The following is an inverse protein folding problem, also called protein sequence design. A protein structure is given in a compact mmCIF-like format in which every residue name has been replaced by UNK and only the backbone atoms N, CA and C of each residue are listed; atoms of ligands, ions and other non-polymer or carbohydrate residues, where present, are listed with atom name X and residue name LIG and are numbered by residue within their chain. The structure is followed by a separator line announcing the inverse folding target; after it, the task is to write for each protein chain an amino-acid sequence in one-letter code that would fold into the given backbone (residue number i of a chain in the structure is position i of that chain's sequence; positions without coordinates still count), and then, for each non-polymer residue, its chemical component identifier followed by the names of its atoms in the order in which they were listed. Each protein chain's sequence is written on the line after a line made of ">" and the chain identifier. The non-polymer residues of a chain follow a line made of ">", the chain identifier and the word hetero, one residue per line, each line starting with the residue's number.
data_IF_763861001115
#
_entry.id   IF_763861001115
#
_cell.length_a   1.000
_cell.length_b   1.000
_cell.length_c   1.000
_cell.angle_alpha   90.00
_cell.angle_beta   90.00
_cell.angle_gamma   90.00
#
_symmetry.space_group_name_H-M   'P 1'
#
loop_
_entity.id
_entity.type
_entity.pdbx_description
1 polymer ?
#
# COMPACT_ATOMS: atom_id res chain seq x y z
N UNK A 1 -4.14 -21.13 -7.02
CA UNK A 1 -4.95 -21.39 -5.66
C UNK A 1 -5.78 -21.10 -5.56
N UNK A 2 -7.54 -21.38 -5.46
CA UNK A 2 -8.69 -21.01 -5.31
C UNK A 2 -8.75 -19.86 -3.98
N UNK A 3 -8.20 -19.97 -3.15
CA UNK A 3 -8.23 -18.77 -1.90
C UNK A 3 -7.52 -17.75 -2.33
N UNK A 4 -6.37 -17.34 -3.72
CA UNK A 4 -5.99 -16.03 -3.76
C UNK A 4 -6.51 -15.55 -5.17
N UNK A 5 -7.49 -16.63 -5.60
CA UNK A 5 -8.49 -16.08 -6.84
C UNK A 5 -9.38 -15.29 -5.88
N UNK A 6 -10.12 -16.14 -5.13
CA UNK A 6 -10.95 -14.83 -4.06
C UNK A 6 -10.73 -13.93 -3.77
N UNK A 7 -9.52 -14.15 -2.85
CA UNK A 7 -8.82 -12.60 -1.99
C UNK A 7 -8.72 -11.63 -2.99
N UNK A 8 -8.30 -11.56 -4.67
CA UNK A 8 -8.58 -10.85 -5.72
C UNK A 8 -9.93 -10.67 -6.24
N UNK A 9 -10.87 -11.55 -6.25
CA UNK A 9 -12.07 -11.04 -6.45
C UNK A 9 -12.67 -9.95 -5.43
N UNK A 10 -12.58 -10.58 -4.09
CA UNK A 10 -12.87 -9.90 -2.77
C UNK A 10 -12.00 -8.54 -2.65
N UNK A 11 -11.26 -8.44 -3.39
CA UNK A 11 -10.41 -6.95 -3.30
C UNK A 11 -10.78 -5.76 -4.55
N UNK A 12 -11.42 -6.89 -5.98
CA UNK A 12 -11.76 -5.72 -7.08
C UNK A 12 -13.27 -5.78 -6.20
N UNK A 13 -13.80 -6.44 -5.71
CA UNK A 13 -15.48 -5.51 -5.12
C UNK A 13 -15.25 -4.87 -3.83
N UNK A 14 -14.21 -5.01 -2.78
CA UNK A 14 -14.29 -3.76 -2.10
C UNK A 14 -13.72 -2.55 -2.56
N UNK A 15 -12.56 -3.09 -3.87
CA UNK A 15 -12.23 -1.56 -4.51
C UNK A 15 -13.32 -0.92 -5.34
N UNK A 16 -14.60 -1.71 -5.80
CA UNK A 16 -15.67 -0.94 -6.39
C UNK A 16 -16.71 -0.70 -5.94
N UNK A 17 -16.75 -1.07 -4.52
CA UNK A 17 -17.67 -0.67 -3.88
C UNK A 17 -17.43 0.41 -2.48
N UNK A 18 -16.33 0.37 -2.52
CA UNK A 18 -15.54 1.55 -1.50
C UNK A 18 -16.02 2.66 -1.75
N UNK A 19 -16.13 3.73 -0.65
CA UNK A 19 -16.61 5.41 -1.20
C UNK A 19 -15.14 5.71 -1.79
N UNK A 20 -15.42 6.43 -3.06
CA UNK A 20 -14.79 7.42 -4.00
C UNK A 20 -13.54 7.33 -3.39
N UNK A 21 -12.74 7.07 -4.39
CA UNK A 21 -11.08 7.29 -4.54
C UNK A 21 -11.66 8.87 -4.63
N UNK A 22 -10.72 9.59 -3.32
CA UNK A 22 -11.41 10.71 -3.22
C UNK A 22 -10.45 11.96 -4.11
N UNK A 23 -10.06 12.30 -4.92
CA UNK A 23 -8.99 12.89 -5.73
C UNK A 23 -8.13 13.71 -4.28
N UNK A 24 -7.05 13.83 -4.37
CA UNK A 24 -5.82 14.20 -3.37
C UNK A 24 -6.24 16.04 -3.68
N UNK A 25 -6.46 16.67 -2.45
CA UNK A 25 -6.92 17.97 -2.59
C UNK A 25 -5.95 18.91 -1.84
N UNK A 26 -5.13 19.48 -2.48
CA UNK A 26 -4.20 20.55 -2.27
C UNK A 26 -2.94 19.73 -2.05
N UNK A 27 -2.07 20.53 -1.27
CA UNK A 27 -0.63 20.12 -0.71
C UNK A 27 -0.66 19.79 0.72
N UNK A 28 -2.06 19.31 0.90
CA UNK A 28 -1.80 18.62 2.24
C UNK A 28 -1.08 17.62 2.58
N UNK A 29 -0.08 16.86 3.78
CA UNK A 29 0.41 16.03 4.27
C UNK A 29 -0.26 14.53 3.84
N UNK A 30 0.06 13.43 3.02
CA UNK A 30 0.13 12.10 2.66
C UNK A 30 0.41 11.44 3.89
N UNK A 31 -0.71 10.05 4.20
CA UNK A 31 -0.19 9.48 5.03
C UNK A 31 -0.37 7.74 4.67
N UNK A 32 0.76 7.16 4.45
CA UNK A 32 0.44 6.46 3.62
C UNK A 32 1.44 4.84 4.78
N UNK A 33 -0.40 4.26 4.70
CA UNK A 33 -0.07 2.72 5.33
C UNK A 33 0.86 2.11 4.30
N UNK A 34 1.60 0.77 5.18
CA UNK A 34 1.90 -0.43 4.34
C UNK A 34 2.19 -1.68 5.38
N UNK A 35 1.64 -2.69 4.97
CA UNK A 35 1.56 -4.40 5.14
C UNK A 35 2.41 -4.84 4.50
N UNK A 36 3.31 -5.67 5.22
CA UNK A 36 4.18 -6.29 4.57
C UNK A 36 3.60 -8.06 4.85
N UNK A 37 2.88 -8.69 4.39
CA UNK A 37 3.06 -10.14 4.63
C UNK A 37 4.01 -10.94 3.90
N UNK A 38 4.07 -11.94 3.86
CA UNK A 38 4.99 -13.40 3.38
C UNK A 38 4.58 -13.80 2.03
N UNK A 39 3.14 -13.49 2.25
CA UNK A 39 2.68 -13.73 0.75
C UNK A 39 2.20 -12.60 0.02
N UNK A 40 2.27 -11.41 0.42
CA UNK A 40 2.18 -9.90 -0.27
C UNK A 40 2.19 -8.55 0.10
N UNK A 41 2.65 -7.54 -0.42
CA UNK A 41 2.74 -6.27 -0.03
C UNK A 41 1.33 -5.53 -0.50
N UNK A 42 1.00 -4.79 0.66
CA UNK A 42 -0.23 -3.83 0.40
C UNK A 42 0.19 -2.21 0.96
N UNK A 43 -0.47 -1.59 0.20
CA UNK A 43 -0.17 -0.02 0.90
C UNK A 43 -1.50 1.01 0.63
N UNK A 44 -1.68 1.81 1.31
CA UNK A 44 -2.68 2.32 1.46
C UNK A 44 -2.42 3.88 1.86
N UNK A 45 -2.67 4.89 0.16
CA UNK A 45 -2.48 6.10 0.45
C UNK A 45 -4.10 7.29 0.98
N UNK A 46 -3.59 7.44 2.40
CA UNK A 46 -5.38 8.47 3.23
C UNK A 46 -4.49 9.75 3.20
N UNK A 47 -5.09 10.77 2.93
CA UNK A 47 -5.01 12.14 2.95
C UNK A 47 -6.37 12.63 4.19
N UNK A 48 -6.38 13.44 5.07
CA UNK A 48 -7.68 13.69 6.02
C UNK A 48 -8.28 12.69 6.41
N UNK A 49 -8.17 11.51 6.58
CA UNK A 49 -8.88 10.63 6.81
C UNK A 49 -9.61 9.76 5.87
N UNK A 50 -9.62 10.44 4.66
CA UNK A 50 -9.69 9.88 3.43
C UNK A 50 -8.86 8.68 2.75
N UNK A 51 -9.35 8.23 1.82
CA UNK A 51 -8.59 7.28 1.09
C UNK A 51 -8.33 7.35 -0.35
N UNK A 52 -6.98 7.76 -0.75
CA UNK A 52 -6.79 8.16 -2.01
C UNK A 52 -6.55 7.30 -2.94
N UNK A 53 -5.61 6.29 -2.19
CA UNK A 53 -5.67 4.96 -3.26
C UNK A 53 -5.42 4.31 -2.24
N UNK A 54 -5.37 2.91 -2.91
CA UNK A 54 -4.86 1.57 -2.44
C UNK A 54 -4.09 1.07 -3.53
N UNK A 55 -3.02 0.04 -2.94
CA UNK A 55 -2.18 -0.40 -3.91
C UNK A 55 -1.93 -1.51 -3.36
N UNK A 56 -1.81 -3.01 -3.76
CA UNK A 56 -1.03 -3.95 -3.59
C UNK A 56 -0.20 -4.46 -4.73
N UNK A 57 0.60 -5.73 -4.12
CA UNK A 57 1.21 -6.41 -5.12
C UNK A 57 1.33 -7.45 -4.66
N UNK A 58 1.66 -8.74 -5.14
CA UNK A 58 1.25 -10.31 -5.08
C UNK A 58 3.53 -10.37 -4.42
N UNK A 59 4.30 -10.75 -3.69
CA UNK A 59 5.44 -10.89 -3.99
C UNK A 59 6.49 -11.75 -4.54
N UNK A 60 6.89 -11.40 -5.09
CA UNK A 60 7.72 -12.12 -6.50
C UNK A 60 8.31 -13.32 -5.87
N UNK A 61 8.79 -14.42 -6.41
CA UNK A 61 9.40 -15.97 -5.71
C UNK A 61 10.62 -15.04 -5.27
N UNK A 62 11.28 -14.13 -5.73
CA UNK A 62 13.26 -13.70 -5.26
C UNK A 62 12.40 -13.24 -3.87
N UNK A 63 11.73 -11.87 -3.68
CA UNK A 63 11.28 -11.37 -2.73
C UNK A 63 11.27 -11.96 -1.77
N UNK A 64 9.73 -12.99 -1.90
CA UNK A 64 9.46 -14.15 -0.39
C UNK A 64 10.88 -14.92 0.14
N UNK A 65 12.07 -14.55 -0.37
CA UNK A 65 13.28 -15.28 0.79
C UNK A 65 13.99 -13.81 1.26
N UNK A 66 13.34 -12.54 0.97
CA UNK A 66 14.23 -11.43 1.84
C UNK A 66 13.51 -11.37 3.64
N UNK A 67 14.32 -11.13 4.50
CA UNK A 67 14.40 -11.08 5.99
C UNK A 67 13.02 -9.61 6.00
N UNK A 68 12.96 -9.92 6.71
CA UNK A 68 11.66 -8.66 7.16
C UNK A 68 11.64 -7.15 6.96
N UNK A 69 12.98 -6.96 6.88
CA UNK A 69 13.08 -5.51 6.81
C UNK A 69 13.54 -5.18 5.64
N UNK A 70 14.24 -6.04 4.65
CA UNK A 70 14.11 -6.21 3.21
C UNK A 70 12.66 -5.75 2.48
N UNK A 71 11.60 -6.57 3.18
CA UNK A 71 10.60 -6.49 2.82
C UNK A 71 9.64 -5.32 3.42
N UNK A 72 10.11 -4.82 4.03
CA UNK A 72 9.84 -3.52 4.30
C UNK A 72 10.16 -2.46 3.19
N UNK A 73 11.51 -2.15 3.42
CA UNK A 73 11.84 -1.30 2.34
C UNK A 73 11.60 -1.32 0.78
N UNK A 74 10.88 -2.78 0.40
CA UNK A 74 10.18 -3.12 -0.71
C UNK A 74 9.16 -2.45 -0.77
N UNK A 75 8.28 -2.42 0.59
CA UNK A 75 6.66 -1.52 0.12
C UNK A 75 7.04 -0.47 -0.15
N UNK A 76 7.79 0.02 1.05
CA UNK A 76 8.32 1.71 0.70
C UNK A 76 8.72 2.10 -0.47
N UNK A 77 9.20 1.77 -1.25
CA UNK A 77 9.77 1.70 -2.33
C UNK A 77 9.09 1.62 -3.67
N UNK A 78 7.90 0.69 -3.45
CA UNK A 78 6.71 0.35 -4.48
C UNK A 78 5.80 1.33 -3.80
N UNK A 79 5.35 1.55 -3.12
CA UNK A 79 4.25 2.91 -2.73
C UNK A 79 5.25 3.72 -3.29
N UNK A 80 6.38 4.56 -3.23
CA UNK A 80 6.60 5.97 -3.60
C UNK A 80 6.49 5.49 -5.18
N UNK A 81 7.20 4.32 -5.78
CA UNK A 81 7.24 4.35 -7.00
C UNK A 81 5.65 4.26 -7.78
N UNK A 82 4.35 3.91 -7.21
CA UNK A 82 3.47 4.03 -7.48
C UNK A 82 2.97 5.33 -7.64
N UNK A 83 2.58 6.12 -6.68
CA UNK A 83 2.01 7.33 -6.07
C UNK A 83 3.62 8.37 -6.46
N UNK A 84 4.72 8.33 -7.05
CA UNK A 84 5.50 9.40 -7.66
C UNK A 84 5.43 10.65 -8.03
N UNK A 85 4.36 10.72 -8.44
CA UNK A 85 3.27 11.67 -8.85
C UNK A 85 2.80 12.13 -8.22
N UNK A 86 2.22 11.59 -6.90
CA UNK A 86 1.61 12.40 -5.86
C UNK A 86 2.45 12.71 -4.69
N UNK A 87 3.43 12.50 -4.65
CA UNK A 87 4.46 12.55 -3.26
C UNK A 87 5.89 13.10 -3.72
N UNK A 88 5.63 13.43 -4.85
CA UNK A 88 6.87 15.16 -5.50
C UNK A 88 6.72 16.27 -4.68
N UNK A 89 7.83 16.61 -3.69
CA UNK A 89 7.73 17.72 -3.28
C UNK A 89 6.27 17.67 -2.12
N UNK A 90 6.34 16.60 -1.29
CA UNK A 90 5.19 16.82 -0.26
C UNK A 90 5.67 16.24 0.96
N UNK A 91 5.45 16.67 1.72
CA UNK A 91 5.47 15.57 2.64
C UNK A 91 4.93 14.23 3.32
N UNK A 92 5.23 13.10 3.85
CA UNK A 92 4.71 11.65 3.31
C UNK A 92 5.32 11.00 5.00
N UNK A 93 4.07 10.80 5.79
CA UNK A 93 3.90 9.94 6.83
C UNK A 93 3.77 8.34 6.59
N UNK A 94 5.09 8.05 6.74
CA UNK A 94 5.32 6.45 6.23
C UNK A 94 4.64 5.39 8.15
N UNK A 95 4.09 5.07 7.64
CA UNK A 95 3.11 4.16 9.02
C UNK A 95 3.34 2.96 8.61
N UNK A 96 4.01 1.63 9.29
CA UNK A 96 4.22 0.55 8.98
C UNK A 96 3.66 -0.19 10.43
N UNK A 97 2.91 -1.36 9.90
CA UNK A 97 2.69 -2.52 11.04
C UNK A 97 3.21 -3.40 11.60
N UNK A 98 5.35 -2.95 11.55
CA UNK A 98 6.34 -3.44 12.51
C UNK A 98 6.53 -2.85 13.72
N UNK A 99 5.06 -3.44 14.33
CA UNK A 99 5.77 -2.83 16.00
C UNK A 99 6.94 -4.09 16.23
N UNK A 100 8.23 -3.51 16.56
CA UNK A 100 9.13 -3.91 17.29
C UNK A 100 9.00 -3.68 18.48
N UNK A 101 8.67 -5.59 18.87
CA UNK A 101 7.89 -6.02 20.15
C UNK A 101 9.67 -6.69 20.80
#
# INVERSE_FOLDING_TARGET
>A
SEACEKSIQELKKRLTTSPVLTLPEGTQDFVVYYDASRVGLGCVLMQNSKVIAYASRQLKAHEKNYPTHDLELAVVVFALKIWRHYLYGIHVDVFTDHKSL
#
